data_IF_844102893991
#
_entry.id   IF_844102893991
#
_cell.length_a   1.000
_cell.length_b   1.000
_cell.length_c   1.000
_cell.angle_alpha   90.00
_cell.angle_beta   90.00
_cell.angle_gamma   90.00
#
_symmetry.space_group_name_H-M   'P 1'
#
loop_
_entity.id
_entity.type
_entity.pdbx_description
1 polymer ?
#
# COMPACT_ATOMS: atom_id res chain seq x y z
N UNK A 1 20.10 51.31 2.86
CA UNK A 1 20.50 49.57 3.73
C UNK A 1 19.05 49.05 3.83
N UNK A 2 18.88 48.05 3.24
CA UNK A 2 17.51 47.38 3.75
C UNK A 2 17.48 46.10 4.74
N UNK A 3 16.17 46.55 5.57
CA UNK A 3 16.39 45.71 7.02
C UNK A 3 15.98 44.31 6.34
N UNK A 4 16.45 43.13 6.30
CA UNK A 4 15.88 41.76 6.09
C UNK A 4 14.68 41.59 7.26
N UNK A 5 13.76 40.98 7.20
CA UNK A 5 12.63 40.83 7.63
C UNK A 5 13.15 39.23 7.79
N UNK A 6 13.60 38.70 9.22
CA UNK A 6 13.35 37.20 9.24
C UNK A 6 12.55 36.83 9.58
N UNK A 7 11.83 35.84 8.65
CA UNK A 7 10.89 34.80 8.82
C UNK A 7 10.55 34.02 10.16
N UNK A 8 9.36 34.84 11.05
CA UNK A 8 9.13 34.18 12.26
C UNK A 8 8.88 32.65 11.90
N UNK A 9 9.67 31.69 12.37
CA UNK A 9 9.70 30.19 12.38
C UNK A 9 8.57 29.74 13.25
N UNK A 10 7.74 29.23 12.65
CA UNK A 10 6.14 28.37 13.25
C UNK A 10 6.65 28.02 13.79
N UNK A 11 6.66 27.63 15.04
CA UNK A 11 7.04 26.78 16.27
C UNK A 11 5.91 25.14 15.64
N UNK A 12 6.83 24.06 16.70
CA UNK A 12 6.00 23.22 16.09
C UNK A 12 4.30 22.99 16.38
N UNK A 13 3.59 22.98 15.67
CA UNK A 13 2.06 22.90 15.72
C UNK A 13 2.22 21.38 16.56
N UNK A 14 1.66 21.50 17.52
CA UNK A 14 1.00 20.19 18.24
C UNK A 14 0.76 19.08 17.40
N UNK A 15 0.09 18.10 18.07
CA UNK A 15 -0.36 16.93 17.30
C UNK A 15 -2.23 16.80 16.99
N UNK A 16 -2.24 16.79 15.97
CA UNK A 16 -3.66 17.52 15.51
C UNK A 16 -4.70 16.39 16.31
N UNK A 17 -5.82 16.86 16.53
CA UNK A 17 -7.37 15.80 16.93
C UNK A 17 -6.94 14.68 16.38
N UNK A 18 -6.59 14.13 15.16
CA UNK A 18 -6.39 13.06 14.70
C UNK A 18 -5.53 11.73 15.03
N UNK A 19 -4.31 13.12 14.96
CA UNK A 19 -3.10 12.30 15.51
C UNK A 19 -2.85 11.61 16.59
N UNK A 20 -3.70 13.02 18.14
CA UNK A 20 -3.90 12.50 19.42
C UNK A 20 -4.63 11.39 19.48
N UNK A 21 -5.87 10.47 18.99
CA UNK A 21 -6.36 9.53 18.55
C UNK A 21 -5.79 8.59 18.23
N UNK A 22 -5.07 8.63 17.03
CA UNK A 22 -4.35 8.18 16.45
C UNK A 22 -3.20 7.08 18.00
N UNK A 23 -2.52 7.57 18.44
CA UNK A 23 -1.59 7.55 19.67
C UNK A 23 -2.67 6.89 21.04
N UNK A 24 -3.65 7.55 21.29
CA UNK A 24 -4.28 6.84 22.58
C UNK A 24 -4.92 5.65 22.23
N UNK A 25 -4.57 5.46 20.73
CA UNK A 25 -5.34 3.82 20.46
C UNK A 25 -3.95 2.90 20.00
N UNK A 26 -2.88 3.66 19.76
CA UNK A 26 -1.55 3.14 19.81
C UNK A 26 -1.41 2.82 21.56
N UNK A 27 -1.41 3.87 22.45
CA UNK A 27 -1.36 3.42 23.65
C UNK A 27 -1.98 2.35 23.95
N UNK A 28 -3.27 1.89 24.19
CA UNK A 28 -4.10 1.49 24.66
C UNK A 28 -3.81 -0.32 23.67
N UNK A 29 -3.35 -0.41 22.95
CA UNK A 29 -3.10 -1.90 22.13
C UNK A 29 -1.70 -2.14 22.17
N UNK A 30 -0.68 -0.96 22.78
CA UNK A 30 0.17 -1.70 23.51
C UNK A 30 0.43 -1.95 24.68
N UNK A 31 -0.25 -1.35 25.98
CA UNK A 31 -0.52 -1.93 27.02
C UNK A 31 -1.20 -3.09 27.10
N UNK A 32 -2.31 -3.73 26.22
CA UNK A 32 -3.16 -4.87 26.24
C UNK A 32 -1.93 -5.95 25.46
N UNK A 33 -0.84 -5.17 24.83
CA UNK A 33 0.59 -6.58 24.46
C UNK A 33 1.34 -6.99 25.78
N UNK A 34 1.17 -5.54 26.43
CA UNK A 34 2.34 -6.23 27.56
C UNK A 34 1.26 -7.02 28.63
N UNK A 35 0.28 -6.63 28.51
CA UNK A 35 -1.06 -7.89 29.48
C UNK A 35 -0.84 -9.00 29.14
N UNK A 36 -0.92 -9.32 27.63
CA UNK A 36 -0.25 -11.07 27.93
C UNK A 36 0.45 -11.49 28.21
N UNK A 37 -0.03 -12.90 28.24
CA UNK A 37 1.03 -14.25 28.86
C UNK A 37 1.76 -14.07 27.54
N UNK A 38 3.05 -15.53 27.99
CA UNK A 38 3.89 -15.69 27.22
C UNK A 38 3.74 -16.71 25.93
N UNK A 39 2.85 -17.31 26.84
CA UNK A 39 2.25 -18.20 25.95
C UNK A 39 1.33 -17.63 24.26
N UNK A 40 0.75 -16.38 25.35
CA UNK A 40 0.02 -15.21 23.83
C UNK A 40 0.45 -15.26 22.87
N UNK A 41 2.07 -14.18 23.65
CA UNK A 41 2.94 -13.86 22.99
C UNK A 41 3.58 -14.69 21.98
N UNK A 42 4.02 -15.71 22.63
CA UNK A 42 4.51 -16.69 21.78
C UNK A 42 4.11 -17.13 20.22
N UNK A 43 2.22 -16.97 20.18
CA UNK A 43 1.48 -17.18 18.87
C UNK A 43 1.47 -16.59 18.19
N UNK A 44 1.60 -15.31 18.78
CA UNK A 44 1.96 -14.04 17.67
C UNK A 44 3.13 -13.72 17.22
N UNK A 45 4.39 -13.88 17.55
CA UNK A 45 5.49 -14.26 17.54
C UNK A 45 5.78 -15.45 16.43
N UNK A 46 5.23 -16.53 16.42
CA UNK A 46 5.44 -17.89 15.47
C UNK A 46 4.50 -17.26 14.27
N UNK A 47 3.27 -16.66 14.44
CA UNK A 47 2.42 -16.28 13.20
C UNK A 47 3.61 -14.81 12.47
N UNK A 48 4.07 -13.96 13.20
CA UNK A 48 4.83 -12.97 12.70
C UNK A 48 5.97 -13.65 11.53
N UNK A 49 6.55 -14.63 12.49
CA UNK A 49 7.42 -15.26 11.88
C UNK A 49 7.08 -15.37 10.10
N UNK A 50 5.90 -16.11 10.38
CA UNK A 50 5.40 -16.33 8.66
C UNK A 50 5.13 -15.52 8.06
N UNK A 51 4.84 -13.98 8.84
CA UNK A 51 4.48 -12.58 7.90
C UNK A 51 5.71 -12.02 7.67
N UNK A 52 6.99 -12.63 7.80
CA UNK A 52 8.01 -11.68 7.75
C UNK A 52 8.03 -10.26 8.39
N UNK A 53 7.39 -10.12 9.82
CA UNK A 53 7.24 -9.27 10.95
C UNK A 53 7.44 -9.85 12.10
N UNK A 54 7.73 -8.80 13.65
CA UNK A 54 7.91 -9.32 14.46
C UNK A 54 6.27 -9.31 15.35
N UNK A 55 6.16 -10.20 16.22
CA UNK A 55 5.15 -10.80 16.59
C UNK A 55 3.70 -9.37 17.58
N UNK A 56 5.03 -8.56 18.12
CA UNK A 56 4.31 -7.39 18.31
C UNK A 56 4.20 -6.35 17.27
N UNK A 57 4.53 -5.98 16.24
CA UNK A 57 3.95 -5.57 14.72
C UNK A 57 3.08 -6.21 14.27
N UNK A 58 3.12 -7.69 14.19
CA UNK A 58 1.27 -8.14 14.03
C UNK A 58 -0.13 -7.69 14.77
N UNK A 59 0.59 -8.36 15.90
CA UNK A 59 -0.40 -7.63 16.98
C UNK A 59 -0.84 -6.22 16.92
N UNK A 60 0.15 -5.43 16.99
CA UNK A 60 -0.08 -3.95 16.39
C UNK A 60 -1.14 -3.90 15.47
N UNK A 61 -0.84 -4.43 14.05
CA UNK A 61 -1.22 -4.12 13.15
C UNK A 61 -3.25 -4.69 13.05
N UNK A 62 -3.44 -5.89 13.74
CA UNK A 62 -4.44 -6.35 13.75
C UNK A 62 -5.60 -5.60 14.73
N UNK A 63 -4.67 -5.47 15.56
CA UNK A 63 -5.45 -4.59 16.88
C UNK A 63 -5.61 -3.19 17.18
N UNK A 64 -5.08 -2.30 16.48
CA UNK A 64 -5.37 -0.99 16.19
C UNK A 64 -6.41 -0.35 15.47
N UNK A 65 -6.67 -1.60 14.30
CA UNK A 65 -7.61 -2.03 13.60
C UNK A 65 -8.99 -2.04 14.36
N UNK A 66 -8.89 -2.83 15.46
CA UNK A 66 -10.28 -3.71 15.82
C UNK A 66 -10.65 -2.11 16.84
N UNK A 67 -9.27 -1.54 17.53
CA UNK A 67 -9.68 -0.46 18.56
C UNK A 67 -10.31 0.77 17.83
N UNK A 68 -9.89 1.01 16.51
CA UNK A 68 -10.52 2.35 15.63
C UNK A 68 -11.61 1.58 15.68
N UNK A 69 -12.22 0.08 15.21
CA UNK A 69 -14.01 0.20 15.33
C UNK A 69 -14.70 -0.02 16.42
N UNK A 70 -13.79 0.29 17.65
CA UNK A 70 -14.34 -0.24 19.12
C UNK A 70 -14.80 -1.86 19.25
N UNK A 71 -14.02 -2.48 18.78
CA UNK A 71 -14.10 -3.90 18.76
C UNK A 71 -12.92 -4.35 20.29
N UNK A 72 -13.29 -5.61 20.52
CA UNK A 72 -12.55 -6.20 21.88
C UNK A 72 -11.09 -6.39 21.19
N UNK A 73 -10.03 -6.25 21.60
CA UNK A 73 -8.60 -6.68 21.34
C UNK A 73 -8.53 -7.94 21.38
N UNK A 74 -7.84 -8.65 20.13
CA UNK A 74 -7.33 -10.03 19.84
C UNK A 74 -6.52 -10.55 20.59
N UNK A 75 -6.67 -11.04 21.61
CA UNK A 75 -5.52 -11.57 22.68
C UNK A 75 -4.58 -12.70 22.13
N UNK A 76 -5.33 -13.70 20.97
CA UNK A 76 -4.38 -14.85 20.34
C UNK A 76 -4.72 -13.81 18.87
N UNK A 77 -3.67 -14.78 17.80
CA UNK A 77 -3.96 -13.73 16.67
C UNK A 77 -4.72 -14.70 15.34
N UNK A 78 -5.83 -14.16 14.75
CA UNK A 78 -6.53 -14.59 14.06
C UNK A 78 -5.88 -16.38 13.38
N UNK A 79 -6.94 -17.02 13.17
CA UNK A 79 -6.50 -18.29 12.46
C UNK A 79 -5.70 -18.13 11.36
N UNK A 80 -4.65 -18.20 10.89
CA UNK A 80 -3.55 -18.06 10.06
C UNK A 80 -4.00 -19.39 8.87
N UNK A 81 -4.90 -18.78 7.69
CA UNK A 81 -5.07 -19.42 7.06
C UNK A 81 -3.87 -19.33 5.76
N UNK A 82 -2.93 -20.20 5.43
CA UNK A 82 -2.01 -20.01 4.84
C UNK A 82 -2.96 -20.00 3.36
N UNK A 83 -1.85 -18.74 2.54
CA UNK A 83 -3.00 -18.20 1.25
C UNK A 83 -2.41 -18.89 0.53
N UNK A 84 -3.10 -19.55 0.09
CA UNK A 84 -2.95 -21.05 -1.42
C UNK A 84 -3.06 -20.38 -2.21
N UNK A 85 -3.41 -19.10 -2.58
CA UNK A 85 -4.37 -18.42 -3.57
C UNK A 85 -3.19 -18.32 -4.74
N UNK A 86 -2.19 -18.32 -4.64
CA UNK A 86 -0.92 -17.95 -5.71
C UNK A 86 -1.10 -16.23 -5.96
N UNK A 87 0.06 -15.92 -6.89
CA UNK A 87 0.11 -14.64 -7.51
C UNK A 87 -1.75 -13.79 -8.01
N UNK A 88 -1.83 -13.17 -7.61
CA UNK A 88 -3.44 -12.26 -8.55
C UNK A 88 -2.98 -11.59 -9.23
N UNK A 89 -1.80 -11.10 -9.33
CA UNK A 89 -1.61 -10.33 -11.02
C UNK A 89 -0.68 -11.33 -11.81
N UNK A 90 -1.34 -11.38 -13.01
CA UNK A 90 -0.49 -11.71 -14.10
C UNK A 90 0.77 -10.64 -14.31
N UNK A 91 0.11 -9.32 -15.15
CA UNK A 91 0.83 -8.56 -15.56
C UNK A 91 0.47 -7.68 -15.35
N UNK A 92 0.85 -6.75 -16.01
CA UNK A 92 0.33 -5.04 -16.84
C UNK A 92 1.02 -5.20 -18.13
N UNK A 93 -0.11 -4.72 -18.79
CA UNK A 93 -0.40 -4.38 -20.35
C UNK A 93 0.06 -2.65 -20.39
N UNK A 94 0.74 -2.36 -21.27
CA UNK A 94 0.44 -0.68 -21.58
C UNK A 94 0.27 -0.93 -23.25
N UNK A 95 -0.80 -0.26 -23.58
CA UNK A 95 -1.57 0.14 -25.28
C UNK A 95 -0.86 1.36 -25.65
N UNK A 96 0.08 1.28 -26.32
CA UNK A 96 0.31 2.70 -27.06
C UNK A 96 -1.30 2.96 -27.92
N UNK A 97 -1.54 4.24 -27.64
CA UNK A 97 -2.62 5.10 -28.47
C UNK A 97 -1.87 6.13 -29.25
N UNK A 98 -0.85 6.05 -29.72
CA UNK A 98 -0.03 7.64 -30.64
C UNK A 98 0.37 8.55 -29.82
N UNK A 99 -0.38 9.37 -28.91
CA UNK A 99 0.23 10.34 -28.11
C UNK A 99 -0.45 9.87 -26.16
N UNK A 100 -1.15 9.37 -26.23
CA UNK A 100 -1.35 8.47 -25.06
C UNK A 100 -1.09 7.01 -24.78
N UNK A 101 -1.06 6.14 -23.90
CA UNK A 101 -1.25 5.16 -24.00
C UNK A 101 -2.25 4.58 -22.68
N UNK A 102 -2.67 3.41 -23.15
CA UNK A 102 -3.63 2.52 -21.81
C UNK A 102 -2.72 1.63 -20.73
N UNK A 103 -3.40 1.49 -20.05
CA UNK A 103 -2.87 0.92 -18.82
C UNK A 103 -3.52 -0.17 -18.16
N UNK A 104 -3.32 -1.32 -18.45
CA UNK A 104 -4.30 -2.60 -17.63
C UNK A 104 -3.34 -3.68 -17.46
N UNK A 105 -3.79 -3.97 -16.09
CA UNK A 105 -3.36 -4.93 -15.26
C UNK A 105 -4.30 -5.95 -15.44
N UNK A 106 -4.00 -7.52 -15.69
CA UNK A 106 -3.80 -8.62 -16.13
C UNK A 106 -4.12 -9.35 -14.64
N UNK A 107 -5.35 -9.64 -14.36
CA UNK A 107 -5.19 -10.99 -12.89
C UNK A 107 -5.48 -12.07 -13.14
N UNK A 108 -4.58 -12.56 -12.61
CA UNK A 108 -5.11 -14.18 -12.46
C UNK A 108 -6.42 -14.85 -12.08
N UNK A 109 -6.40 -14.11 -11.50
CA UNK A 109 -7.84 -15.06 -10.91
C UNK A 109 -8.72 -13.16 -10.11
N UNK A 110 -10.23 -13.39 -9.65
CA UNK A 110 -11.06 -12.36 -9.04
C UNK A 110 -10.75 -12.14 -7.69
N UNK A 111 -10.15 -10.76 -7.36
CA UNK A 111 -9.69 -10.18 -5.51
C UNK A 111 -11.07 -10.54 -4.75
N UNK A 112 -10.72 -11.38 -4.20
CA UNK A 112 -11.71 -11.26 -2.72
C UNK A 112 -12.11 -10.25 -1.53
N UNK A 113 -11.08 -9.68 -2.28
CA UNK A 113 -11.46 -7.45 -1.03
C UNK A 113 -10.94 -6.76 -2.30
N UNK A 114 -11.05 -5.35 -2.30
CA UNK A 114 -10.95 -4.59 -2.96
C UNK A 114 -9.36 -4.10 -2.21
N UNK A 115 -8.42 -4.06 -3.69
CA UNK A 115 -7.28 -3.84 -3.81
C UNK A 115 -6.99 -2.20 -3.91
N UNK A 116 -5.89 -1.62 -3.49
CA UNK A 116 -5.01 -0.15 -3.03
C UNK A 116 -4.53 -0.74 -4.07
N UNK A 117 -4.07 0.55 -4.86
CA UNK A 117 -3.16 0.73 -6.34
C UNK A 117 -2.07 1.86 -5.88
N UNK A 118 -0.80 1.42 -6.26
CA UNK A 118 0.13 2.37 -6.07
C UNK A 118 0.96 2.69 -7.91
N UNK A 119 1.52 3.34 -8.18
CA UNK A 119 2.04 3.37 -9.41
C UNK A 119 3.17 4.28 -9.16
N UNK A 120 4.20 3.83 -10.14
CA UNK A 120 5.78 4.95 -10.17
C UNK A 120 5.65 5.79 -11.63
N UNK A 121 5.82 6.89 -11.67
CA UNK A 121 6.37 7.54 -12.64
C UNK A 121 7.19 6.50 -13.71
N UNK A 122 6.92 6.85 -15.46
CA UNK A 122 7.79 5.94 -15.83
C UNK A 122 9.16 6.22 -16.03
N UNK A 123 10.13 5.12 -15.47
CA UNK A 123 11.38 5.07 -15.02
C UNK A 123 11.99 4.27 -15.91
N UNK A 124 13.76 4.72 -16.08
CA UNK A 124 14.39 4.11 -17.15
C UNK A 124 14.70 2.69 -17.20
N UNK A 125 14.69 2.12 -18.07
CA UNK A 125 14.80 0.60 -17.79
C UNK A 125 15.77 -0.51 -16.73
N UNK A 126 16.84 0.56 -16.17
CA UNK A 126 17.87 0.00 -15.53
C UNK A 126 17.62 -0.02 -13.91
N UNK A 127 16.26 0.41 -13.68
CA UNK A 127 15.73 1.01 -12.25
C UNK A 127 14.91 -0.71 -11.97
N UNK A 128 15.56 -1.12 -11.10
CA UNK A 128 15.03 -2.40 -10.48
C UNK A 128 13.26 -2.26 -9.55
N UNK A 129 13.74 -1.25 -9.02
CA UNK A 129 12.85 -0.31 -8.08
C UNK A 129 12.59 0.84 -7.85
N UNK A 130 11.46 1.57 -8.63
CA UNK A 130 11.18 2.88 -8.11
C UNK A 130 11.27 3.35 -6.89
N UNK A 131 12.15 4.48 -6.47
CA UNK A 131 12.20 5.39 -4.81
C UNK A 131 11.20 6.00 -4.92
N UNK A 132 9.84 6.51 -5.53
CA UNK A 132 8.76 6.62 -5.03
C UNK A 132 7.82 5.86 -6.08
N UNK A 133 6.46 5.32 -5.07
CA UNK A 133 5.68 4.66 -5.94
C UNK A 133 3.90 5.12 -5.05
N UNK A 134 3.78 6.72 -5.17
CA UNK A 134 2.35 7.09 -4.89
C UNK A 134 1.28 6.08 -4.60
N UNK A 135 -0.04 6.21 -3.57
CA UNK A 135 -0.62 5.96 -3.73
C UNK A 135 -1.64 6.70 -5.60
N UNK A 136 -2.26 5.44 -6.06
CA UNK A 136 -3.26 6.05 -7.23
C UNK A 136 -4.18 5.84 -7.08
N UNK A 137 -4.92 5.05 -5.70
CA UNK A 137 -6.37 4.73 -5.96
C UNK A 137 -6.66 3.15 -5.19
N UNK A 138 -8.36 2.85 -5.26
CA UNK A 138 -8.49 1.57 -4.95
C UNK A 138 -9.19 0.87 -6.33
N UNK A 139 -9.58 -0.32 -6.18
CA UNK A 139 -10.34 -0.69 -7.27
C UNK A 139 -10.99 -1.96 -6.33
N UNK A 140 -12.27 -1.76 -6.73
CA UNK A 140 -13.43 -3.07 -6.17
C UNK A 140 -12.80 -4.28 -6.14
N UNK A 141 -13.43 -5.14 -5.59
CA UNK A 141 -12.94 -6.92 -5.63
C UNK A 141 -13.68 -7.65 -6.81
N UNK A 142 -14.88 -6.72 -7.44
CA UNK A 142 -15.67 -7.79 -8.15
C UNK A 142 -14.69 -7.90 -9.73
N UNK A 143 -13.85 -7.94 -10.28
CA UNK A 143 -13.55 -7.64 -10.99
C UNK A 143 -12.28 -8.62 -11.69
N UNK A 144 -12.57 -9.82 -12.45
CA UNK A 144 -11.49 -10.91 -13.04
C UNK A 144 -11.10 -10.76 -14.20
N UNK A 145 -9.52 -10.97 -14.72
CA UNK A 145 -9.06 -10.91 -16.46
C UNK A 145 -8.87 -9.58 -15.97
N UNK A 146 -8.89 -8.56 -17.03
CA UNK A 146 -8.17 -7.02 -17.15
C UNK A 146 -9.06 -6.16 -17.00
N UNK A 147 -8.41 -5.26 -15.87
CA UNK A 147 -8.72 -4.18 -15.06
C UNK A 147 -8.05 -2.96 -15.82
N UNK A 148 -8.80 -1.69 -16.58
CA UNK A 148 -7.98 -0.57 -16.72
C UNK A 148 -7.74 0.10 -15.32
N UNK A 149 -6.45 0.62 -15.54
CA UNK A 149 -6.17 1.46 -14.50
C UNK A 149 -5.35 3.15 -15.18
N UNK A 150 -6.06 3.54 -16.32
CA UNK A 150 -5.12 4.38 -17.20
C UNK A 150 -5.34 6.01 -16.50
N UNK A 151 -7.02 5.68 -16.07
CA UNK A 151 -7.51 7.24 -15.23
C UNK A 151 -6.96 7.49 -14.05
N UNK A 152 -6.87 6.24 -13.20
CA UNK A 152 -6.11 6.43 -11.89
C UNK A 152 -4.70 6.51 -11.71
N UNK A 153 -4.13 6.03 -12.77
CA UNK A 153 -2.69 6.47 -13.63
C UNK A 153 -2.48 8.11 -13.80
N UNK A 154 -3.17 8.02 -14.76
CA UNK A 154 -3.36 10.17 -15.26
C UNK A 154 -3.65 10.91 -14.05
N UNK A 155 -4.78 10.54 -13.61
CA UNK A 155 -4.85 11.82 -12.03
C UNK A 155 -3.40 12.17 -11.78
N UNK A 156 -2.61 11.01 -11.07
CA UNK A 156 -1.28 11.32 -10.41
C UNK A 156 -0.06 11.72 -11.12
N UNK A 157 -0.06 11.04 -12.57
CA UNK A 157 1.16 11.76 -13.16
C UNK A 157 0.67 12.13 -14.46
N UNK A 158 -0.26 12.35 -14.89
CA UNK A 158 -0.80 12.98 -16.34
C UNK A 158 0.10 14.18 -16.83
N UNK A 159 0.13 14.83 -15.85
CA UNK A 159 0.52 15.98 -15.82
C UNK A 159 2.47 16.03 -16.69
N UNK A 160 3.26 14.98 -15.78
CA UNK A 160 4.71 14.55 -15.95
C UNK A 160 4.35 13.53 -17.44
N UNK A 161 3.53 12.85 -17.69
CA UNK A 161 3.53 11.99 -18.56
C UNK A 161 3.48 12.82 -20.13
N UNK A 162 2.46 14.04 -20.36
CA UNK A 162 1.94 14.46 -21.15
C UNK A 162 3.04 15.45 -21.61
N UNK A 163 3.60 16.43 -20.84
CA UNK A 163 4.38 17.43 -21.11
C UNK A 163 6.04 16.60 -21.36
N UNK A 164 6.18 15.04 -21.27
CA UNK A 164 7.90 14.39 -21.86
C UNK A 164 7.02 13.04 -22.62
N UNK A 165 6.41 13.37 -23.55
CA UNK A 165 5.38 11.92 -24.10
C UNK A 165 6.75 11.58 -24.99
N UNK A 166 7.73 12.18 -25.76
CA UNK A 166 8.44 12.02 -26.44
C UNK A 166 9.50 10.92 -25.82
N UNK A 167 9.82 11.09 -24.49
CA UNK A 167 10.52 10.45 -23.53
C UNK A 167 9.87 9.09 -23.18
N UNK A 168 9.11 8.42 -22.83
CA UNK A 168 8.06 7.62 -22.50
C UNK A 168 8.58 6.16 -23.45
N UNK A 169 8.63 6.19 -24.29
CA UNK A 169 8.76 5.15 -25.45
C UNK A 169 10.48 4.31 -24.33
N UNK A 170 10.28 3.16 -24.37
CA UNK A 170 11.52 2.14 -23.91
C UNK A 170 11.44 2.14 -22.29
N UNK A 171 10.49 3.21 -21.45
CA UNK A 171 10.51 3.57 -19.83
C UNK A 171 9.83 2.25 -19.40
N UNK A 172 9.92 2.16 -18.33
CA UNK A 172 9.15 1.18 -16.94
C UNK A 172 8.33 1.82 -16.54
N UNK A 173 7.03 1.25 -16.55
CA UNK A 173 5.93 1.90 -15.28
C UNK A 173 5.72 0.42 -14.53
N UNK A 174 5.89 0.58 -13.37
CA UNK A 174 5.60 -0.30 -12.25
C UNK A 174 4.51 -0.02 -11.48
N UNK A 175 3.36 -1.09 -11.21
CA UNK A 175 2.20 -0.62 -10.37
C UNK A 175 2.62 -1.75 -9.29
N UNK A 176 1.89 -1.51 -8.41
CA UNK A 176 1.66 -2.07 -6.74
C UNK A 176 0.66 -2.62 -6.40
N UNK A 177 0.14 -3.43 -6.21
CA UNK A 177 -1.22 -3.52 -5.73
C UNK A 177 -1.12 -4.29 -4.11
N UNK A 178 -1.99 -4.14 -3.30
CA UNK A 178 -2.38 -4.54 -1.79
C UNK A 178 -3.50 -4.61 -2.16
N UNK A 179 -3.99 -6.43 -1.43
CA UNK A 179 -5.05 -6.83 -0.92
C UNK A 179 -4.69 -7.12 0.33
N UNK A 180 -6.17 -6.68 1.37
CA UNK A 180 -6.33 -7.21 2.43
C UNK A 180 -6.80 -8.66 2.48
N UNK A 181 -6.48 -9.60 2.53
CA UNK A 181 -7.30 -10.91 2.43
C UNK A 181 -7.34 -11.22 4.33
N UNK A 182 -7.94 -12.28 4.38
CA UNK A 182 -9.03 -13.00 5.72
C UNK A 182 -7.56 -12.64 6.65
N UNK A 183 -8.11 -12.73 7.90
CA UNK A 183 -6.69 -12.70 8.68
C UNK A 183 -5.81 -11.12 9.22
N UNK A 184 -6.28 -10.42 8.43
CA UNK A 184 -5.62 -8.89 8.03
C UNK A 184 -4.60 -9.18 7.86
N UNK A 185 -4.28 -9.94 6.43
CA UNK A 185 -2.70 -10.28 5.99
C UNK A 185 -2.72 -8.96 4.66
N UNK A 186 -1.99 -8.48 4.73
CA UNK A 186 -1.97 -7.78 3.33
C UNK A 186 -0.98 -7.99 2.34
N UNK A 187 -1.50 -8.76 1.11
CA UNK A 187 -1.01 -8.96 -0.17
C UNK A 187 -0.02 -7.88 -0.73
N UNK A 188 1.23 -7.88 -1.20
CA UNK A 188 1.68 -6.89 -2.05
C UNK A 188 2.27 -7.66 -3.28
N UNK A 189 2.14 -7.20 -4.14
CA UNK A 189 2.51 -7.95 -5.53
C UNK A 189 2.58 -6.70 -6.44
N UNK A 190 3.62 -6.78 -7.28
CA UNK A 190 4.46 -6.08 -8.00
C UNK A 190 4.32 -6.08 -9.53
N UNK A 191 4.13 -5.39 -10.64
CA UNK A 191 4.39 -5.21 -11.91
C UNK A 191 4.61 -4.31 -12.46
N UNK A 192 5.53 -4.41 -13.50
CA UNK A 192 5.58 -3.78 -14.99
C UNK A 192 5.94 -4.26 -16.04
N UNK A 193 5.62 -3.09 -16.98
CA UNK A 193 5.74 -3.22 -18.11
C UNK A 193 6.90 -2.09 -18.95
N UNK A 194 7.30 -2.01 -20.41
CA UNK A 194 7.70 -0.83 -21.04
C UNK A 194 6.80 -0.65 -21.78
N UNK A 195 6.85 1.19 -22.08
CA UNK A 195 6.34 1.44 -22.93
C UNK A 195 7.22 1.26 -24.29
N UNK A 196 6.29 0.91 -25.06
CA UNK A 196 6.49 0.72 -26.36
C UNK A 196 5.68 1.47 -27.35
#
# INVERSE_FOLDING_TARGET
>A
MARKRGKAGRGPKGPSAEQRLGNAALTYVMKAWEDLDDQERLTWRVQGKYLRTTGVNYFKKINLRRARRGEELARVPPPFKPYDGGRILKGLTIRNRGDWFTLHLELRRTPTAPMTVWGARPCNRGVERPAKCPRLGWLPAAHGGMIEITELYFQKHGKYVMQRWAEMVGKRIFIRVRQEVDGGVDLYEEVWALVT
#
